data_IF_818512106175
#
_entry.id   IF_818512106175
#
_cell.length_a   1.000
_cell.length_b   1.000
_cell.length_c   1.000
_cell.angle_alpha   90.00
_cell.angle_beta   90.00
_cell.angle_gamma   90.00
#
_symmetry.space_group_name_H-M   'P 1'
#
loop_
_entity.id
_entity.type
_entity.pdbx_description
1 polymer ?
#
# COMPACT_ATOMS: atom_id res chain seq x y z
N UNK A 1 -4.59 -19.35 -8.03
CA UNK A 1 -3.61 -17.89 -7.69
C UNK A 1 -2.42 -17.92 -8.12
N UNK A 2 -1.73 -16.79 -9.61
CA UNK A 2 -0.77 -16.91 -10.54
C UNK A 2 0.23 -15.75 -9.70
N UNK A 3 1.28 -16.96 -8.91
CA UNK A 3 2.48 -16.27 -8.25
C UNK A 3 3.23 -14.87 -9.33
N UNK A 4 3.46 -13.73 -8.88
CA UNK A 4 4.42 -12.72 -9.02
C UNK A 4 5.58 -13.06 -10.09
N UNK A 5 6.05 -14.25 -9.57
CA UNK A 5 7.26 -15.45 -10.20
C UNK A 5 6.89 -15.46 -11.47
N UNK A 6 5.86 -16.38 -11.37
CA UNK A 6 5.42 -16.74 -12.75
C UNK A 6 4.90 -15.41 -13.91
N UNK A 7 4.37 -14.71 -13.46
CA UNK A 7 4.14 -13.64 -14.29
C UNK A 7 5.80 -13.10 -15.00
N UNK A 8 6.90 -12.97 -14.23
CA UNK A 8 7.68 -12.03 -14.69
C UNK A 8 8.29 -13.35 -16.13
N UNK A 9 8.40 -14.58 -15.61
CA UNK A 9 8.96 -15.88 -16.63
C UNK A 9 7.85 -15.90 -17.88
N UNK A 10 7.04 -15.78 -17.82
CA UNK A 10 5.78 -15.27 -19.05
C UNK A 10 6.29 -14.18 -19.90
N UNK A 11 6.74 -12.79 -19.06
CA UNK A 11 7.04 -11.86 -19.89
C UNK A 11 8.05 -12.18 -19.91
N UNK A 12 9.05 -12.25 -19.52
CA UNK A 12 10.55 -12.33 -20.34
C UNK A 12 10.58 -13.63 -21.22
N UNK A 13 9.71 -14.73 -21.36
CA UNK A 13 10.29 -15.51 -22.44
C UNK A 13 9.04 -14.63 -23.91
N UNK A 14 8.47 -14.26 -23.55
CA UNK A 14 7.26 -13.39 -24.59
C UNK A 14 8.04 -12.20 -25.33
N UNK A 15 8.58 -11.18 -24.64
CA UNK A 15 9.46 -10.16 -24.63
C UNK A 15 10.53 -10.27 -25.47
N UNK A 16 11.64 -11.19 -24.59
CA UNK A 16 12.75 -11.41 -25.04
C UNK A 16 13.22 -12.44 -25.54
N UNK A 17 12.60 -13.68 -25.52
CA UNK A 17 13.01 -15.09 -26.04
C UNK A 17 12.44 -15.20 -26.90
N UNK A 18 11.14 -13.98 -27.05
CA UNK A 18 10.21 -14.36 -28.00
C UNK A 18 9.30 -15.50 -28.35
N UNK A 19 9.24 -16.79 -27.32
CA UNK A 19 8.24 -17.51 -27.74
C UNK A 19 6.77 -17.58 -27.80
N UNK A 20 6.25 -18.31 -28.47
CA UNK A 20 4.85 -18.14 -28.50
C UNK A 20 4.31 -18.27 -27.16
N UNK A 21 2.85 -17.72 -27.25
CA UNK A 21 1.87 -17.31 -26.72
C UNK A 21 1.41 -19.20 -26.13
N UNK A 22 1.30 -20.04 -27.28
CA UNK A 22 0.77 -21.54 -27.18
C UNK A 22 2.15 -22.26 -26.51
N UNK A 23 3.21 -21.93 -26.79
CA UNK A 23 4.25 -22.84 -26.41
C UNK A 23 4.27 -22.06 -24.61
N UNK A 24 4.48 -21.12 -24.19
CA UNK A 24 4.39 -20.56 -23.00
C UNK A 24 3.06 -21.56 -22.21
N UNK A 25 1.70 -21.31 -22.97
CA UNK A 25 1.01 -21.90 -22.33
C UNK A 25 1.28 -23.40 -22.12
N UNK A 26 2.28 -24.07 -22.69
CA UNK A 26 1.81 -25.65 -22.79
C UNK A 26 3.13 -26.05 -21.71
N UNK A 27 4.42 -25.10 -21.37
CA UNK A 27 5.34 -24.98 -20.38
C UNK A 27 4.59 -24.59 -18.83
N UNK A 28 3.91 -24.00 -18.77
CA UNK A 28 3.44 -23.84 -17.72
C UNK A 28 2.48 -24.03 -17.28
N UNK A 29 1.08 -24.79 -18.16
CA UNK A 29 0.12 -26.28 -17.59
C UNK A 29 -1.26 -24.73 -17.62
N UNK A 30 -0.89 -24.05 -17.93
CA UNK A 30 -2.44 -22.56 -17.88
C UNK A 30 -2.96 -22.53 -19.15
N UNK A 31 -4.06 -21.60 -18.72
CA UNK A 31 -4.68 -21.72 -20.43
C UNK A 31 -4.17 -20.12 -21.58
N UNK A 32 -3.83 -20.62 -22.78
CA UNK A 32 -3.79 -19.58 -23.56
C UNK A 32 -4.30 -17.83 -23.08
N UNK A 33 -5.32 -17.87 -22.67
CA UNK A 33 -6.43 -16.45 -22.02
C UNK A 33 -5.59 -16.53 -20.93
N UNK A 34 -5.48 -16.91 -20.27
CA UNK A 34 -4.62 -16.41 -18.75
C UNK A 34 -3.23 -15.80 -19.35
N UNK A 35 -2.59 -16.46 -20.04
CA UNK A 35 -1.25 -16.15 -20.83
C UNK A 35 -1.21 -14.94 -21.05
N UNK A 36 -2.43 -14.30 -22.10
CA UNK A 36 -2.89 -13.54 -23.20
C UNK A 36 -2.64 -12.15 -22.00
N UNK A 37 -3.76 -12.82 -21.01
CA UNK A 37 -3.99 -11.44 -20.11
C UNK A 37 -2.59 -11.22 -19.52
N UNK A 38 -2.08 -11.59 -19.16
CA UNK A 38 -0.78 -11.55 -18.02
C UNK A 38 0.42 -10.64 -19.10
N UNK A 39 0.17 -10.78 -20.44
CA UNK A 39 0.89 -10.11 -21.35
C UNK A 39 0.69 -8.97 -21.36
N UNK A 40 -0.58 -8.27 -21.57
CA UNK A 40 -1.46 -7.68 -21.83
C UNK A 40 -1.61 -6.48 -20.61
N UNK A 41 -1.76 -6.85 -19.69
CA UNK A 41 -1.92 -6.13 -18.30
C UNK A 41 -0.22 -5.70 -17.91
N UNK A 42 0.33 -4.12 -18.10
CA UNK A 42 1.51 -3.85 -18.43
C UNK A 42 2.11 -3.38 -16.48
N UNK A 43 0.76 -3.20 -15.76
CA UNK A 43 0.75 -2.86 -14.90
C UNK A 43 -0.20 -3.36 -13.75
N UNK A 44 0.10 -4.69 -13.12
CA UNK A 44 -0.51 -4.92 -11.82
C UNK A 44 0.98 -5.56 -11.35
N UNK A 45 2.12 -4.55 -10.95
CA UNK A 45 2.62 -4.67 -9.27
C UNK A 45 1.57 -5.25 -8.39
N UNK A 46 1.16 -6.28 -7.79
CA UNK A 46 0.88 -6.85 -6.62
C UNK A 46 1.19 -5.50 -5.77
N UNK A 47 0.52 -3.84 -5.56
CA UNK A 47 0.56 -3.45 -4.56
C UNK A 47 0.22 -3.91 -3.36
N UNK A 48 1.13 -4.01 -2.90
CA UNK A 48 1.01 -4.98 -1.73
C UNK A 48 0.43 -3.75 -0.65
N UNK A 49 -0.80 -4.81 -0.07
CA UNK A 49 -1.34 -3.99 0.70
C UNK A 49 -0.51 -3.22 1.86
N UNK A 50 -1.16 -1.83 1.95
CA UNK A 50 -0.53 -0.87 2.76
C UNK A 50 -0.13 -1.32 3.86
N UNK A 51 1.29 -1.65 4.42
CA UNK A 51 1.42 -2.12 5.50
C UNK A 51 0.90 -1.62 6.71
N UNK A 52 -0.45 -2.04 7.47
CA UNK A 52 -1.30 -1.25 8.69
C UNK A 52 -0.17 -2.24 9.63
N UNK A 53 1.26 -1.03 10.00
CA UNK A 53 1.81 -1.86 11.12
C UNK A 53 1.01 -0.69 12.08
N UNK A 54 0.36 -1.87 13.17
CA UNK A 54 0.03 -1.16 14.19
C UNK A 54 1.07 -0.21 14.93
N UNK A 55 0.69 1.15 14.81
CA UNK A 55 1.37 2.21 15.86
C UNK A 55 1.06 2.35 17.15
N UNK A 56 1.59 2.94 17.85
CA UNK A 56 1.55 3.31 19.33
C UNK A 56 0.56 4.91 19.16
N UNK A 57 0.49 4.98 18.23
CA UNK A 57 0.01 6.73 18.12
C UNK A 57 -1.63 6.09 17.25
N UNK A 58 -1.67 5.06 16.55
CA UNK A 58 -3.24 4.53 16.22
C UNK A 58 -4.18 4.80 17.54
N UNK A 59 -3.92 4.31 18.78
CA UNK A 59 -5.19 4.52 20.06
C UNK A 59 -5.58 6.03 19.95
N UNK A 60 -4.15 6.66 19.94
CA UNK A 60 -4.67 8.40 20.12
C UNK A 60 -5.42 8.68 18.43
N UNK A 61 -5.31 8.17 17.35
CA UNK A 61 -5.69 8.73 15.87
C UNK A 61 -7.11 9.68 16.66
N UNK A 62 -7.98 9.05 16.75
CA UNK A 62 -9.50 9.34 16.60
C UNK A 62 -9.50 10.94 17.36
N UNK A 63 -8.88 10.69 18.43
CA UNK A 63 -8.95 11.99 19.68
C UNK A 63 -7.54 12.91 18.80
N UNK A 64 -6.55 13.21 18.44
CA UNK A 64 -6.02 13.89 17.57
C UNK A 64 -6.64 14.33 16.29
N UNK A 65 -7.12 13.69 15.40
CA UNK A 65 -8.05 14.43 13.99
C UNK A 65 -8.97 15.40 14.90
N UNK A 66 -9.60 14.79 16.47
CA UNK A 66 -10.64 15.64 16.32
C UNK A 66 -9.96 17.03 16.84
N UNK A 67 -8.61 17.15 17.91
CA UNK A 67 -7.94 18.10 17.97
C UNK A 67 -7.19 19.37 17.00
N UNK A 68 -7.36 18.52 16.07
CA UNK A 68 -6.76 19.04 14.63
C UNK A 68 -7.62 19.68 13.97
N UNK A 69 -9.24 19.13 13.90
CA UNK A 69 -10.28 19.74 13.33
C UNK A 69 -10.50 20.97 13.85
N UNK A 70 -10.75 20.98 15.37
CA UNK A 70 -11.23 21.97 16.22
C UNK A 70 -9.82 23.09 16.19
N UNK A 71 -9.07 22.79 15.80
CA UNK A 71 -7.79 23.88 16.02
C UNK A 71 -8.13 24.18 14.66
N UNK A 72 -7.94 23.53 13.85
CA UNK A 72 -8.19 24.36 11.94
C UNK A 72 -9.36 25.61 12.07
N UNK A 73 -10.44 25.96 12.83
CA UNK A 73 -11.30 26.64 12.85
C UNK A 73 -10.70 27.86 13.25
N UNK A 74 -9.64 27.73 14.85
CA UNK A 74 -9.48 28.55 15.47
C UNK A 74 -8.46 29.88 14.71
N UNK A 75 -8.04 31.30 15.26
CA UNK A 75 -7.73 32.13 15.08
C UNK A 75 -6.08 31.64 15.51
N UNK A 76 -4.72 32.22 14.27
CA UNK A 76 -3.48 31.90 14.76
C UNK A 76 -3.08 32.25 16.52
N UNK A 77 -3.73 32.97 17.19
CA UNK A 77 -3.42 33.64 18.32
C UNK A 77 -4.23 32.84 19.48
N UNK A 78 -5.45 32.04 18.80
CA UNK A 78 -5.62 31.00 20.18
C UNK A 78 -5.61 29.87 19.50
N UNK A 79 -4.54 29.26 19.02
CA UNK A 79 -4.44 28.55 18.07
C UNK A 79 -3.64 27.48 19.32
N UNK A 80 -3.85 26.33 19.42
CA UNK A 80 -3.22 25.30 20.29
C UNK A 80 -2.00 25.18 19.06
N UNK A 81 -0.78 25.00 19.61
CA UNK A 81 0.55 24.09 19.30
C UNK A 81 0.49 22.74 18.80
N UNK A 82 1.24 22.55 17.97
CA UNK A 82 1.63 20.69 17.82
C UNK A 82 2.30 20.40 19.03
N UNK A 83 3.28 21.15 19.64
CA UNK A 83 3.72 21.10 21.26
C UNK A 83 3.08 20.83 22.66
N UNK A 84 2.11 21.70 22.49
CA UNK A 84 0.91 21.35 23.41
C UNK A 84 0.22 20.23 23.23
N UNK A 85 -0.60 19.91 22.24
CA UNK A 85 -0.69 18.76 21.82
C UNK A 85 -0.05 17.56 21.95
N UNK A 86 0.97 17.84 21.59
CA UNK A 86 2.25 16.29 22.26
C UNK A 86 2.52 16.11 23.81
N UNK A 87 2.12 17.34 24.45
CA UNK A 87 2.23 17.37 26.00
C UNK A 87 0.98 16.79 26.13
N UNK A 88 -0.04 16.82 25.98
CA UNK A 88 -1.26 16.74 26.26
C UNK A 88 -1.58 15.26 26.01
N UNK A 89 -0.83 14.39 24.68
CA UNK A 89 -1.14 13.27 24.77
C UNK A 89 0.39 12.42 25.58
N UNK A 90 1.19 12.55 26.25
CA UNK A 90 2.11 12.23 26.71
C UNK A 90 1.01 12.16 28.24
N UNK A 91 0.26 13.37 28.70
CA UNK A 91 0.04 12.92 30.28
C UNK A 91 -1.63 12.14 29.62
N UNK A 92 -2.02 11.66 28.82
CA UNK A 92 -2.96 10.57 28.56
C UNK A 92 -2.53 9.38 28.62
N UNK A 93 -0.97 9.12 28.48
CA UNK A 93 -0.49 7.87 28.35
C UNK A 93 0.53 7.01 27.20
N UNK A 94 0.75 8.90 25.94
CA UNK A 94 1.57 8.18 24.83
C UNK A 94 3.17 8.26 25.32
N UNK A 95 3.72 6.99 25.57
CA UNK A 95 4.82 7.21 25.75
C UNK A 95 5.93 7.53 25.15
N UNK A 96 5.47 7.85 23.52
CA UNK A 96 6.18 8.03 22.52
C UNK A 96 6.39 7.06 21.41
N UNK A 97 7.25 6.93 20.56
CA UNK A 97 7.03 5.83 19.26
C UNK A 97 9.09 5.78 19.57
#
# INVERSE_FOLDING_TARGET
MINVALLGIIRRWYIRDHISIREIASRLDISRNTVRRYIRLDAIEPASPARHSPSSLDEFAPRLSAWLSAESIKSRKQRRTLKQMFLDLKELGYEGA
#
